data_IF_059915766039
#
_entry.id   IF_059915766039
#
_cell.length_a   1.000
_cell.length_b   1.000
_cell.length_c   1.000
_cell.angle_alpha   90.00
_cell.angle_beta   90.00
_cell.angle_gamma   90.00
#
_symmetry.space_group_name_H-M   'P 1'
#
loop_
_entity.id
_entity.type
_entity.pdbx_description
1 polymer ?
#
# COMPACT_ATOMS: atom_id res chain seq x y z
N UNK A 1 3.60 23.24 60.89
CA UNK A 1 2.05 23.47 61.11
C UNK A 1 1.84 25.05 61.67
N UNK A 2 1.01 25.32 60.83
CA UNK A 2 0.65 26.91 60.94
C UNK A 2 0.17 27.48 61.85
N UNK A 3 -0.78 26.42 62.77
CA UNK A 3 -1.70 26.32 64.14
C UNK A 3 -0.85 26.29 65.34
N UNK A 4 0.43 26.22 64.78
CA UNK A 4 1.42 25.82 66.39
C UNK A 4 2.49 27.10 66.31
N UNK A 5 3.04 27.18 67.87
CA UNK A 5 4.00 28.52 67.18
C UNK A 5 4.87 27.97 66.62
N UNK A 6 5.75 29.31 65.96
CA UNK A 6 5.74 30.65 66.14
C UNK A 6 4.35 31.24 66.04
N UNK A 7 3.81 30.73 64.92
CA UNK A 7 2.43 31.27 64.18
C UNK A 7 1.20 31.39 64.89
N UNK A 8 0.55 29.98 65.29
CA UNK A 8 -0.65 30.20 66.25
C UNK A 8 -1.77 30.32 65.45
N UNK A 9 -1.77 30.59 64.73
CA UNK A 9 -2.84 30.78 63.40
C UNK A 9 -4.15 29.94 64.08
N UNK A 10 -5.59 30.52 63.76
CA UNK A 10 -6.89 29.56 63.93
C UNK A 10 -6.67 28.64 62.48
N UNK A 11 -7.54 27.78 62.34
CA UNK A 11 -7.57 26.98 61.98
C UNK A 11 -8.24 27.75 60.45
N UNK A 12 -9.90 28.15 61.10
CA UNK A 12 -10.51 29.05 60.21
C UNK A 12 -9.55 30.04 58.90
N UNK A 13 -8.70 30.62 60.09
CA UNK A 13 -7.53 31.64 59.04
C UNK A 13 -7.00 30.98 58.29
N UNK A 14 -6.08 30.17 58.60
CA UNK A 14 -5.41 28.94 57.57
C UNK A 14 -6.50 28.79 56.23
N UNK A 15 -7.25 27.69 56.53
CA UNK A 15 -7.96 27.49 55.26
C UNK A 15 -8.83 29.17 54.53
N UNK A 16 -9.24 29.84 54.91
CA UNK A 16 -9.46 31.35 54.07
C UNK A 16 -8.51 31.67 53.41
N UNK A 17 -7.19 32.01 54.33
CA UNK A 17 -5.81 32.13 53.32
C UNK A 17 -5.57 31.18 52.27
N UNK A 18 -5.72 29.86 52.46
CA UNK A 18 -5.75 28.83 51.26
C UNK A 18 -6.67 29.07 50.12
N UNK A 19 -7.53 29.10 50.65
CA UNK A 19 -8.63 29.49 49.59
C UNK A 19 -8.28 30.79 48.44
N UNK A 20 -7.50 31.85 49.50
CA UNK A 20 -7.51 33.32 48.69
C UNK A 20 -6.75 33.11 47.44
N UNK A 21 -5.12 32.58 47.96
CA UNK A 21 -4.01 31.97 47.60
C UNK A 21 -4.57 30.89 46.55
N UNK A 22 -5.60 29.95 46.47
CA UNK A 22 -6.00 29.33 45.57
C UNK A 22 -6.69 29.80 44.50
N UNK A 23 -7.80 31.03 44.64
CA UNK A 23 -8.29 31.83 43.98
C UNK A 23 -6.93 32.75 43.25
N UNK A 24 -5.83 33.33 43.77
CA UNK A 24 -5.17 34.39 43.10
C UNK A 24 -4.66 33.63 42.64
N UNK A 25 -3.90 31.93 42.08
CA UNK A 25 -3.83 31.07 41.50
C UNK A 25 -1.85 31.21 41.89
N UNK A 26 -1.77 31.68 42.99
CA UNK A 26 -0.57 31.66 43.49
C UNK A 26 -0.42 30.42 44.22
N UNK A 27 -1.15 29.12 44.26
CA UNK A 27 -0.87 27.88 44.70
C UNK A 27 -2.17 27.31 44.07
N UNK A 28 -1.10 25.91 43.70
CA UNK A 28 -2.18 24.84 43.31
C UNK A 28 -2.81 23.68 44.59
N UNK A 29 -3.67 23.32 44.27
CA UNK A 29 -4.04 22.02 45.37
C UNK A 29 -4.24 21.02 44.56
N UNK A 30 -4.06 19.93 45.22
CA UNK A 30 -4.36 18.46 44.28
C UNK A 30 -4.83 17.60 45.24
N UNK A 31 -5.80 15.91 45.25
CA UNK A 31 -6.33 15.33 45.93
C UNK A 31 -6.68 14.35 45.02
N UNK A 32 -6.15 13.28 45.95
CA UNK A 32 -6.28 12.03 45.13
C UNK A 32 -5.44 12.13 43.91
N UNK A 33 -4.99 12.80 43.61
CA UNK A 33 -4.00 12.72 42.24
C UNK A 33 -4.79 13.56 41.45
N UNK A 34 -5.91 14.15 41.62
CA UNK A 34 -6.48 15.44 40.75
C UNK A 34 -6.43 16.77 41.24
N UNK A 35 -5.78 17.30 40.32
CA UNK A 35 -5.84 18.42 40.40
C UNK A 35 -7.08 19.71 40.00
N UNK A 36 -7.12 20.59 41.42
CA UNK A 36 -8.28 21.56 41.65
C UNK A 36 -7.83 22.92 41.27
N UNK A 37 -8.54 23.17 40.56
CA UNK A 37 -8.07 24.62 39.95
C UNK A 37 -9.13 25.94 40.09
N UNK A 38 -10.44 25.79 40.96
CA UNK A 38 -10.65 26.96 41.63
C UNK A 38 -11.40 26.79 43.27
N UNK A 39 -11.16 27.57 43.82
CA UNK A 39 -11.78 27.42 44.86
C UNK A 39 -13.50 27.10 45.60
N UNK A 40 -14.12 26.88 44.24
CA UNK A 40 -15.06 26.50 44.40
C UNK A 40 -15.49 24.82 44.64
N UNK A 41 -14.18 24.58 43.65
CA UNK A 41 -14.16 22.68 43.54
C UNK A 41 -13.67 22.45 45.28
N UNK A 42 -13.19 22.66 46.25
CA UNK A 42 -12.52 22.54 47.36
C UNK A 42 -13.58 23.02 48.59
N UNK A 43 -14.65 21.94 48.98
CA UNK A 43 -15.39 22.20 50.26
C UNK A 43 -14.34 22.56 51.46
N UNK A 44 -14.78 23.09 52.28
CA UNK A 44 -13.56 23.45 53.94
C UNK A 44 -13.14 22.32 55.07
N UNK A 45 -14.12 21.03 54.37
CA UNK A 45 -13.99 19.77 54.72
C UNK A 45 -12.82 19.37 54.24
N UNK A 46 -12.33 19.59 53.22
CA UNK A 46 -11.56 18.62 52.08
C UNK A 46 -10.60 19.30 51.99
N UNK A 47 -10.15 20.30 52.84
CA UNK A 47 -8.74 21.41 52.53
C UNK A 47 -7.68 20.77 53.32
N UNK A 48 -7.79 20.31 54.44
CA UNK A 48 -6.91 18.87 55.56
C UNK A 48 -6.58 17.90 54.76
N UNK A 49 -7.26 17.60 53.59
CA UNK A 49 -6.74 16.60 52.38
C UNK A 49 -6.27 16.32 51.67
N UNK A 50 -6.44 17.82 51.37
CA UNK A 50 -5.62 17.94 49.96
C UNK A 50 -3.98 18.38 50.30
N UNK A 51 -3.16 18.11 48.88
CA UNK A 51 -2.10 18.38 49.12
C UNK A 51 -2.01 19.79 48.21
N UNK A 52 -0.84 21.22 48.74
CA UNK A 52 -1.05 22.24 48.19
C UNK A 52 0.48 22.67 47.79
N UNK A 53 0.85 23.33 46.59
CA UNK A 53 1.44 23.45 46.05
C UNK A 53 1.95 24.95 45.80
N UNK A 54 2.86 25.39 46.23
CA UNK A 54 3.56 27.11 45.90
C UNK A 54 3.65 27.18 44.31
N UNK A 55 3.02 27.79 43.46
CA UNK A 55 2.82 28.62 42.24
C UNK A 55 4.03 29.40 41.89
N UNK A 56 4.30 29.42 41.13
CA UNK A 56 5.30 30.96 40.17
C UNK A 56 4.02 32.18 39.67
N UNK A 57 4.40 33.22 40.06
CA UNK A 57 3.51 34.75 39.34
C UNK A 57 2.60 33.93 38.19
N UNK A 58 1.28 34.14 38.33
CA UNK A 58 -0.23 33.59 37.40
C UNK A 58 0.44 34.34 35.90
N UNK A 59 0.11 33.64 34.89
CA UNK A 59 0.45 34.07 33.68
C UNK A 59 -0.31 35.24 32.96
N UNK A 60 0.77 36.27 32.57
CA UNK A 60 0.48 37.39 31.67
C UNK A 60 -0.36 37.21 30.80
N UNK A 61 -1.46 38.23 30.45
CA UNK A 61 -2.44 38.20 29.19
C UNK A 61 -1.38 38.04 28.24
N UNK A 62 -0.57 38.13 27.52
CA UNK A 62 0.22 38.17 26.14
C UNK A 62 0.85 36.07 26.72
N UNK A 63 0.65 35.75 27.67
CA UNK A 63 1.37 34.54 27.47
C UNK A 63 -0.26 33.64 27.72
N UNK A 64 -1.45 33.75 27.88
CA UNK A 64 -2.83 33.47 27.80
C UNK A 64 -3.41 33.34 26.36
N UNK A 65 -2.96 34.76 25.55
CA UNK A 65 -3.21 34.72 24.06
C UNK A 65 -2.41 33.79 23.46
N UNK A 66 -0.91 33.24 23.86
CA UNK A 66 -0.23 32.14 22.91
C UNK A 66 -0.45 31.17 23.16
N UNK A 67 -0.96 30.44 24.25
CA UNK A 67 -1.34 29.00 24.83
C UNK A 67 -2.72 29.00 24.67
N UNK A 68 -3.72 30.16 24.19
CA UNK A 68 -5.27 30.15 23.30
C UNK A 68 -4.89 29.78 22.18
N UNK A 69 -3.77 30.56 21.23
CA UNK A 69 -3.45 30.71 20.03
C UNK A 69 -3.07 29.24 19.62
N UNK A 70 -2.12 28.38 20.35
CA UNK A 70 -2.05 26.99 19.99
C UNK A 70 -2.90 26.17 20.23
N UNK A 71 -3.49 26.08 21.61
CA UNK A 71 -5.32 25.40 21.60
C UNK A 71 -6.35 25.57 20.54
N UNK A 72 -6.15 26.33 19.97
CA UNK A 72 -6.75 26.77 18.91
C UNK A 72 -6.55 25.93 17.68
N UNK A 73 -5.06 26.71 16.61
CA UNK A 73 -4.60 25.70 15.92
C UNK A 73 -4.13 24.48 15.73
N UNK A 74 -4.04 23.64 16.86
CA UNK A 74 -4.51 22.11 17.33
C UNK A 74 -6.02 21.39 17.46
N UNK A 75 -6.76 22.37 17.60
CA UNK A 75 -8.18 22.20 17.74
C UNK A 75 -8.80 22.10 18.70
N UNK A 76 -8.29 22.12 20.31
CA UNK A 76 -8.67 21.76 21.20
C UNK A 76 -9.11 22.75 21.91
N UNK A 77 -10.51 22.09 22.36
CA UNK A 77 -11.40 23.17 23.12
C UNK A 77 -11.14 23.39 24.42
N UNK A 78 -11.17 24.16 24.82
CA UNK A 78 -10.63 24.73 26.19
C UNK A 78 -11.72 26.09 26.53
N UNK A 79 -11.76 25.77 27.91
CA UNK A 79 -13.18 27.12 28.66
C UNK A 79 -11.92 28.67 29.22
N UNK A 80 -13.31 29.75 28.62
CA UNK A 80 -11.94 30.64 28.90
C UNK A 80 -11.69 30.89 30.58
N UNK A 81 -10.44 31.58 30.58
CA UNK A 81 -9.62 31.57 31.89
C UNK A 81 -9.30 29.83 32.61
N UNK A 82 -9.61 29.35 31.80
CA UNK A 82 -8.76 27.90 31.87
C UNK A 82 -7.68 27.02 31.12
N UNK A 83 -7.57 27.93 30.04
CA UNK A 83 -6.41 27.17 29.47
C UNK A 83 -5.13 26.54 29.76
N UNK A 84 -4.69 26.55 31.02
CA UNK A 84 -4.05 25.62 31.53
C UNK A 84 -4.66 24.31 31.95
N UNK A 85 -6.08 23.84 31.71
CA UNK A 85 -6.53 22.67 32.16
C UNK A 85 -6.37 21.84 30.73
N UNK A 86 -6.34 22.49 29.72
CA UNK A 86 -6.28 21.74 28.54
C UNK A 86 -4.79 21.71 27.72
N UNK A 87 -3.99 21.97 28.23
CA UNK A 87 -2.35 22.28 28.16
C UNK A 87 -1.73 20.97 28.50
N UNK A 88 -2.10 20.14 28.92
CA UNK A 88 -2.00 18.45 28.77
C UNK A 88 -2.59 18.00 27.60
N UNK A 89 -3.82 18.19 27.23
CA UNK A 89 -4.12 17.56 25.76
C UNK A 89 -3.08 17.97 24.25
N UNK A 90 -2.99 19.41 24.72
CA UNK A 90 -2.06 20.23 23.49
C UNK A 90 -0.86 18.87 23.62
N UNK A 91 -0.21 19.13 24.53
CA UNK A 91 1.25 18.23 24.66
C UNK A 91 0.87 16.84 24.09
N UNK A 92 -0.18 16.10 24.62
CA UNK A 92 -0.29 14.91 23.95
C UNK A 92 -0.93 14.81 22.52
N UNK A 93 -1.68 15.78 21.99
CA UNK A 93 -2.02 15.96 20.94
C UNK A 93 -0.89 16.08 19.79
N UNK A 94 0.00 16.96 20.36
CA UNK A 94 1.34 16.74 19.57
C UNK A 94 2.27 15.84 19.70
N UNK A 95 2.16 14.84 20.41
CA UNK A 95 3.04 13.81 20.42
C UNK A 95 2.36 12.28 19.31
N UNK A 96 0.82 12.63 19.61
CA UNK A 96 0.02 11.70 18.48
C UNK A 96 0.51 12.40 17.07
N UNK A 97 0.60 13.67 16.76
CA UNK A 97 0.88 13.95 15.65
C UNK A 97 2.20 13.57 15.09
N UNK A 98 3.44 14.03 16.00
CA UNK A 98 4.53 13.29 15.77
C UNK A 98 4.53 12.14 15.50
N UNK A 99 4.04 10.97 15.79
CA UNK A 99 4.22 9.43 16.03
C UNK A 99 3.38 9.25 14.44
N UNK A 100 2.31 10.06 14.34
CA UNK A 100 1.60 9.90 12.52
C UNK A 100 2.53 10.02 11.37
N UNK A 101 3.43 11.70 12.07
CA UNK A 101 4.64 12.38 10.85
C UNK A 101 5.15 11.64 10.34
N UNK A 102 5.59 10.33 11.01
CA UNK A 102 7.02 9.21 10.31
C UNK A 102 6.75 7.89 10.62
N UNK A 103 7.28 7.00 10.47
CA UNK A 103 7.44 5.63 10.84
C UNK A 103 8.92 4.76 10.32
N UNK A 104 9.31 3.31 10.19
CA UNK A 104 9.59 3.02 9.37
C UNK A 104 9.59 2.74 7.78
N UNK A 105 11.00 2.80 7.31
CA UNK A 105 11.07 3.03 5.78
C UNK A 105 9.55 2.29 4.61
N UNK A 106 9.29 3.32 3.80
CA UNK A 106 9.67 4.43 3.41
C UNK A 106 9.23 5.43 3.78
N UNK A 107 9.08 5.44 5.12
CA UNK A 107 8.53 6.75 5.73
C UNK A 107 9.54 7.36 6.49
N UNK A 108 9.56 8.80 6.40
CA UNK A 108 10.25 9.73 6.72
C UNK A 108 10.81 9.02 8.40
N UNK A 109 11.86 8.77 9.32
CA UNK A 109 11.96 9.08 10.52
C UNK A 109 10.70 9.98 11.10
N UNK A 110 10.53 9.04 12.05
CA UNK A 110 9.44 9.84 13.45
C UNK A 110 10.06 11.04 13.81
N UNK A 111 9.34 12.38 13.97
CA UNK A 111 10.13 13.33 14.37
C UNK A 111 10.27 12.98 15.76
N UNK A 112 11.43 13.89 16.42
CA UNK A 112 11.44 13.82 17.69
C UNK A 112 10.46 14.58 18.41
N UNK A 113 10.48 14.12 19.98
CA UNK A 113 8.99 15.27 20.75
C UNK A 113 9.85 15.62 21.83
N UNK A 114 11.24 15.42 21.99
CA UNK A 114 11.99 15.77 23.23
C UNK A 114 11.70 17.28 23.96
N UNK A 115 10.87 18.03 23.12
CA UNK A 115 10.30 19.20 23.37
C UNK A 115 9.58 19.31 24.01
N UNK A 116 8.75 18.47 24.00
CA UNK A 116 7.17 17.80 24.45
C UNK A 116 7.64 17.15 25.68
N UNK A 117 8.41 16.43 25.55
CA UNK A 117 8.77 15.13 26.75
C UNK A 117 8.83 16.79 27.99
N UNK A 118 10.04 17.19 27.45
CA UNK A 118 10.13 18.48 28.12
C UNK A 118 9.00 19.17 29.28
N UNK A 119 8.82 20.06 28.41
CA UNK A 119 7.55 20.59 28.88
C UNK A 119 6.35 20.09 30.02
N UNK A 120 5.93 18.05 29.20
CA UNK A 120 5.22 17.52 30.27
C UNK A 120 6.22 17.53 31.66
N UNK A 121 7.59 17.51 31.60
CA UNK A 121 7.62 17.76 33.45
C UNK A 121 7.55 18.46 34.40
N UNK A 122 6.68 19.53 33.68
CA UNK A 122 6.66 20.81 33.95
C UNK A 122 5.21 20.76 34.43
N UNK A 123 4.93 21.37 35.71
CA UNK A 123 3.32 21.52 36.05
C UNK A 123 3.12 23.09 36.28
N UNK A 124 2.02 23.40 36.42
CA UNK A 124 1.44 25.11 36.57
C UNK A 124 1.48 25.81 35.92
N UNK A 125 1.54 26.52 36.85
CA UNK A 125 2.39 28.30 35.86
C UNK A 125 3.52 28.37 35.16
N UNK A 126 4.54 27.56 35.58
CA UNK A 126 5.86 26.53 35.13
C UNK A 126 5.95 26.04 33.74
N UNK A 127 4.71 25.14 34.12
CA UNK A 127 4.47 24.59 32.57
C UNK A 127 3.45 25.65 31.39
N UNK A 128 2.59 26.44 31.51
CA UNK A 128 2.08 27.10 31.20
C UNK A 128 3.18 28.96 30.39
N UNK A 129 4.04 29.12 31.43
CA UNK A 129 5.17 29.81 30.70
C UNK A 129 5.48 29.20 29.80
N UNK A 130 6.56 28.45 30.06
CA UNK A 130 7.28 27.49 29.31
C UNK A 130 6.38 27.29 27.71
N UNK A 131 4.73 26.88 27.43
CA UNK A 131 4.00 26.19 26.74
C UNK A 131 4.45 27.56 25.99
N UNK A 132 4.02 28.69 26.88
CA UNK A 132 3.58 30.13 25.78
C UNK A 132 5.55 30.98 25.22
N UNK A 133 6.22 30.27 25.94
CA UNK A 133 7.17 31.06 25.19
C UNK A 133 7.72 29.88 24.17
N UNK A 134 7.55 28.83 23.91
CA UNK A 134 7.87 27.74 22.95
C UNK A 134 6.49 27.73 21.50
N UNK A 135 5.69 29.20 21.82
CA UNK A 135 4.13 29.26 21.21
C UNK A 135 4.60 29.16 19.51
N UNK A 136 5.50 30.10 18.56
CA UNK A 136 5.99 29.51 17.45
C UNK A 136 6.72 28.26 16.88
N UNK A 137 7.90 27.93 17.43
CA UNK A 137 8.21 26.36 17.41
C UNK A 137 6.46 25.43 17.33
N UNK A 138 5.93 25.22 18.73
CA UNK A 138 4.78 23.75 18.80
C UNK A 138 3.89 24.33 17.55
N UNK A 139 3.57 25.32 17.40
CA UNK A 139 3.03 26.01 16.25
C UNK A 139 3.30 25.23 14.95
N UNK A 140 4.30 25.22 14.73
CA UNK A 140 5.42 25.29 13.39
C UNK A 140 5.48 23.48 13.39
N UNK A 141 5.87 22.93 14.84
CA UNK A 141 5.88 21.58 14.78
C UNK A 141 4.06 21.25 14.67
N UNK A 142 2.90 21.33 15.24
CA UNK A 142 1.90 21.03 15.01
C UNK A 142 1.35 21.20 13.39
N UNK A 143 1.71 22.07 13.02
CA UNK A 143 1.42 22.24 11.50
C UNK A 143 2.20 21.12 10.64
N UNK A 144 3.71 21.17 10.24
CA UNK A 144 4.45 20.53 9.78
C UNK A 144 4.02 18.91 10.22
N UNK A 145 3.61 18.16 11.22
CA UNK A 145 3.26 16.93 11.44
C UNK A 145 2.05 16.66 11.28
N UNK A 146 0.88 17.45 11.78
CA UNK A 146 -0.44 17.28 10.86
C UNK A 146 -0.50 17.22 9.25
N UNK A 147 0.32 18.01 8.44
CA UNK A 147 0.58 18.11 7.44
C UNK A 147 0.79 16.64 6.81
N UNK A 148 2.00 16.54 7.11
CA UNK A 148 2.83 14.79 7.21
C UNK A 148 1.70 13.57 7.47
N UNK A 149 1.20 13.64 8.52
CA UNK A 149 0.15 12.86 8.49
C UNK A 149 -1.02 13.22 8.03
N UNK A 150 -1.39 14.03 7.64
CA UNK A 150 -2.44 13.86 6.45
C UNK A 150 -2.27 13.60 4.78
N UNK A 151 -0.98 13.64 4.34
CA UNK A 151 -0.43 12.64 3.03
C UNK A 151 -0.58 11.46 3.18
N UNK A 152 -0.04 10.98 4.62
CA UNK A 152 0.38 9.59 5.06
C UNK A 152 -0.27 8.58 4.30
N UNK A 153 -1.78 8.21 4.54
CA UNK A 153 -2.65 7.20 3.96
C UNK A 153 -2.61 7.23 2.29
N UNK A 154 -2.60 8.51 1.89
CA UNK A 154 -3.17 8.20 0.23
C UNK A 154 -1.17 7.74 -0.13
N UNK A 155 -0.40 8.12 -0.02
CA UNK A 155 0.97 7.87 -0.03
C UNK A 155 1.05 6.39 0.53
N UNK A 156 1.23 6.02 1.44
CA UNK A 156 1.42 4.46 1.93
C UNK A 156 0.14 3.26 0.78
N UNK A 157 -0.60 4.16 0.30
CA UNK A 157 -1.53 3.30 -0.68
C UNK A 157 -0.95 2.98 -1.95
N UNK A 158 -0.33 4.51 -2.43
CA UNK A 158 0.74 4.64 -3.76
C UNK A 158 1.38 3.99 -4.02
N UNK A 159 2.64 3.90 -2.62
CA UNK A 159 3.62 3.20 -2.39
C UNK A 159 2.98 1.58 -2.30
N UNK A 160 2.35 1.05 -1.87
CA UNK A 160 2.24 -0.14 -1.62
C UNK A 160 0.97 -0.73 -3.82
N UNK A 161 0.51 0.66 -4.02
CA UNK A 161 0.66 -0.07 -5.98
C UNK A 161 1.36 -0.19 -6.37
N UNK A 162 2.39 0.83 -5.80
CA UNK A 162 3.97 0.89 -6.62
C UNK A 162 4.77 -0.71 -6.19
N UNK A 163 4.65 -1.10 -5.87
CA UNK A 163 5.18 -2.61 -5.00
C UNK A 163 4.81 -3.31 -6.36
N UNK A 164 3.19 -3.86 -5.91
CA UNK A 164 2.52 -4.46 -6.36
C UNK A 164 2.67 -4.35 -8.53
N UNK A 165 2.47 -3.09 -8.84
CA UNK A 165 2.79 -2.82 -10.48
C UNK A 165 4.39 -3.31 -10.65
N UNK A 166 5.06 -3.76 -9.83
CA UNK A 166 6.73 -4.18 -9.80
C UNK A 166 6.65 -5.77 -10.01
N UNK A 167 5.72 -6.41 -9.00
CA UNK A 167 5.94 -7.56 -9.17
C UNK A 167 5.52 -8.74 -10.55
N UNK A 168 4.73 -7.19 -11.54
CA UNK A 168 3.71 -7.36 -12.83
C UNK A 168 4.90 -7.16 -13.97
N UNK A 169 6.02 -6.94 -13.54
CA UNK A 169 6.54 -6.50 -14.63
C UNK A 169 8.43 -7.39 -14.59
N UNK A 170 7.83 -8.40 -14.20
CA UNK A 170 9.06 -9.76 -14.58
C UNK A 170 9.30 -9.93 -16.01
N UNK A 171 10.37 -9.71 -16.54
CA UNK A 171 11.16 -9.88 -17.94
C UNK A 171 10.62 -8.52 -18.59
N UNK A 172 10.51 -7.42 -18.07
CA UNK A 172 10.15 -6.49 -18.71
C UNK A 172 12.13 -5.31 -18.41
N UNK A 173 12.14 -4.73 -19.03
CA UNK A 173 13.67 -4.06 -18.91
C UNK A 173 13.26 -2.63 -17.99
N UNK A 174 12.09 -2.46 -17.72
CA UNK A 174 11.51 -1.30 -17.17
C UNK A 174 11.80 -1.61 -15.79
N UNK A 175 11.64 -2.66 -15.79
CA UNK A 175 11.60 -3.03 -13.84
C UNK A 175 13.18 -3.24 -13.43
N UNK A 176 14.52 -2.87 -14.43
CA UNK A 176 15.51 -2.64 -13.79
C UNK A 176 15.78 -1.64 -14.16
N UNK A 177 15.01 -0.62 -14.94
CA UNK A 177 15.49 1.00 -14.84
C UNK A 177 14.68 1.93 -13.60
N UNK A 178 13.32 1.31 -12.64
CA UNK A 178 13.19 1.36 -11.90
C UNK A 178 13.38 1.18 -10.53
N UNK A 179 13.33 0.04 -10.90
CA UNK A 179 14.46 -0.58 -9.18
C UNK A 179 15.35 0.37 -8.41
N UNK A 180 15.89 1.24 -9.01
CA UNK A 180 17.00 2.01 -8.19
C UNK A 180 16.57 3.14 -7.93
N UNK A 181 15.34 3.50 -8.51
CA UNK A 181 13.99 4.77 -7.78
C UNK A 181 13.32 4.75 -7.20
N UNK A 182 13.18 3.31 -6.98
CA UNK A 182 12.05 2.38 -5.43
C UNK A 182 13.08 2.53 -4.90
N UNK A 183 13.92 1.64 -4.77
CA UNK A 183 15.19 1.63 -3.77
C UNK A 183 15.75 2.33 -3.18
N UNK A 184 15.47 3.79 -3.53
CA UNK A 184 16.03 5.11 -3.50
C UNK A 184 14.90 5.76 -2.28
N UNK A 185 13.81 5.55 -2.61
CA UNK A 185 12.34 6.21 -1.95
C UNK A 185 12.90 5.40 -0.30
N UNK A 186 12.82 4.46 -0.55
CA UNK A 186 12.84 3.29 0.26
C UNK A 186 13.79 3.64 1.40
N UNK A 187 15.38 3.55 1.06
CA UNK A 187 16.46 3.87 1.49
C UNK A 187 16.64 5.01 2.14
N UNK A 188 16.21 6.04 1.35
CA UNK A 188 16.17 7.53 1.35
C UNK A 188 14.72 8.14 2.06
N UNK A 189 13.68 7.41 2.60
CA UNK A 189 12.86 7.36 3.22
C UNK A 189 12.13 8.76 2.70
N UNK A 190 11.99 8.96 1.24
CA UNK A 190 11.24 9.83 0.88
C UNK A 190 9.53 10.20 0.74
N UNK A 191 8.62 8.98 1.17
CA UNK A 191 7.54 8.40 0.56
C UNK A 191 6.47 9.94 0.95
N UNK A 192 6.93 10.64 1.70
CA UNK A 192 6.17 12.30 1.85
C UNK A 192 6.71 13.41 1.51
N UNK A 193 7.88 13.31 0.51
CA UNK A 193 8.57 14.49 0.10
C UNK A 193 7.70 15.12 -1.20
N UNK A 194 8.08 16.30 -1.42
CA UNK A 194 7.01 16.77 -2.46
C UNK A 194 8.14 17.30 -3.61
N UNK A 195 8.02 17.65 -5.12
CA UNK A 195 6.85 16.81 -5.34
C UNK A 195 6.75 15.04 -4.87
N UNK A 196 5.69 14.69 -5.68
CA UNK A 196 5.48 12.99 -5.07
C UNK A 196 6.81 12.09 -6.05
N UNK A 197 7.45 11.52 -4.80
CA UNK A 197 8.79 10.74 -5.85
C UNK A 197 7.84 9.70 -6.40
N UNK A 198 6.62 8.77 -6.07
CA UNK A 198 6.34 7.81 -5.64
C UNK A 198 5.29 7.45 -7.31
N UNK A 199 4.36 8.89 -7.56
CA UNK A 199 3.45 8.84 -8.85
C UNK A 199 4.11 8.59 -10.29
N UNK A 200 5.06 9.37 -10.54
CA UNK A 200 5.81 9.48 -11.58
C UNK A 200 6.40 7.44 -12.38
N UNK A 201 6.84 6.81 -11.06
CA UNK A 201 7.09 5.70 -11.13
C UNK A 201 5.56 5.21 -11.21
N UNK A 202 4.66 5.00 -10.79
CA UNK A 202 3.33 4.43 -11.37
C UNK A 202 2.97 4.39 -12.37
N UNK A 203 2.79 5.96 -12.51
CA UNK A 203 2.37 6.13 -14.02
C UNK A 203 3.15 5.23 -15.38
N UNK A 204 4.67 5.52 -14.95
CA UNK A 204 5.94 4.68 -16.02
C UNK A 204 4.92 3.26 -16.16
N UNK A 205 5.30 2.43 -14.96
CA UNK A 205 5.05 1.12 -14.39
C UNK A 205 3.78 0.95 -15.91
N UNK A 206 2.47 1.75 -15.58
CA UNK A 206 0.98 1.35 -16.04
C UNK A 206 1.14 1.43 -17.71
N UNK A 207 2.28 2.49 -18.24
CA UNK A 207 2.37 2.79 -19.63
C UNK A 207 2.72 1.14 -20.08
N UNK A 208 3.59 1.13 -19.46
CA UNK A 208 4.76 -0.34 -20.02
C UNK A 208 4.06 -1.49 -19.33
N UNK A 209 3.35 -1.74 -18.83
CA UNK A 209 2.31 -2.77 -18.58
C UNK A 209 1.32 -2.69 -19.09
N UNK A 210 0.60 -1.57 -19.56
CA UNK A 210 -0.56 -1.45 -20.25
C UNK A 210 -0.11 -1.92 -21.73
N UNK A 211 1.02 -1.60 -22.37
CA UNK A 211 1.71 -1.77 -23.66
C UNK A 211 1.78 -3.12 -23.58
N UNK A 212 2.32 -3.21 -22.91
CA UNK A 212 3.02 -5.25 -22.84
C UNK A 212 1.85 -6.12 -23.02
N UNK A 213 0.79 -6.24 -22.19
CA UNK A 213 -0.15 -7.13 -22.21
C UNK A 213 -1.10 -6.49 -23.45
N UNK A 214 -1.59 -5.54 -23.97
CA UNK A 214 -2.12 -4.74 -25.26
C UNK A 214 -1.31 -5.89 -26.59
N UNK A 215 0.09 -5.40 -26.24
CA UNK A 215 0.90 -6.48 -27.53
C UNK A 215 0.75 -8.14 -27.19
N UNK A 216 0.43 -8.61 -26.38
CA UNK A 216 0.53 -9.98 -26.03
C UNK A 216 -1.25 -10.60 -26.39
N UNK A 217 -1.99 -9.70 -26.16
CA UNK A 217 -3.33 -10.18 -26.52
C UNK A 217 -3.74 -10.02 -28.02
N UNK A 218 -3.10 -8.78 -28.35
CA UNK A 218 -2.85 -8.43 -29.73
C UNK A 218 -2.04 -9.90 -30.71
N UNK A 219 -0.65 -10.29 -29.98
CA UNK A 219 -0.04 -11.73 -30.46
C UNK A 219 -0.28 -12.42 -30.33
N UNK A 220 -1.72 -12.87 -29.52
CA UNK A 220 -2.19 -14.20 -29.41
C UNK A 220 -3.32 -14.37 -30.62
N UNK A 221 -4.04 -13.78 -30.95
CA UNK A 221 -4.88 -12.90 -31.58
C UNK A 221 -4.30 -13.08 -32.89
N UNK A 222 -3.46 -12.92 -33.36
CA UNK A 222 -2.89 -13.08 -34.52
C UNK A 222 -2.30 -14.68 -34.38
N UNK A 223 -1.81 -14.56 -33.72
CA UNK A 223 -1.48 -16.75 -33.48
C UNK A 223 -2.45 -17.39 -34.22
N UNK A 224 -3.74 -17.16 -33.18
CA UNK A 224 -4.95 -17.79 -33.47
C UNK A 224 -5.79 -17.94 -34.83
N UNK A 225 -5.82 -16.36 -34.98
CA UNK A 225 -6.17 -16.41 -36.55
C UNK A 225 -5.69 -16.91 -37.57
N UNK A 226 -3.99 -16.87 -37.69
CA UNK A 226 -3.00 -17.47 -38.50
C UNK A 226 -3.30 -18.84 -38.27
N UNK A 227 -3.25 -19.98 -36.60
CA UNK A 227 -4.04 -21.20 -36.98
C UNK A 227 -4.97 -21.66 -37.17
N UNK A 228 -6.09 -20.73 -37.17
CA UNK A 228 -7.10 -21.29 -37.83
C UNK A 228 -7.61 -21.05 -39.14
N UNK A 229 -6.57 -20.25 -39.53
CA UNK A 229 -6.63 -20.06 -41.48
C UNK A 229 -5.77 -21.72 -41.93
N UNK A 230 -4.38 -21.61 -41.50
CA UNK A 230 -3.98 -23.03 -41.80
C UNK A 230 -4.29 -24.21 -41.51
N UNK A 231 -5.57 -24.47 -40.50
CA UNK A 231 -6.73 -25.05 -40.64
C UNK A 231 -7.61 -25.60 -41.35
N UNK A 232 -7.92 -23.88 -42.18
CA UNK A 232 -9.03 -24.19 -42.71
C UNK A 232 -8.81 -24.49 -44.24
N UNK A 233 -7.16 -24.28 -44.55
CA UNK A 233 -6.77 -25.15 -45.51
C UNK A 233 -6.33 -26.40 -45.53
N UNK A 234 -6.47 -27.13 -44.82
CA UNK A 234 -6.48 -28.93 -44.50
C UNK A 234 -7.78 -29.23 -45.18
N UNK A 235 -7.61 -30.10 -45.66
CA UNK A 235 -8.70 -31.53 -46.32
C UNK A 235 -9.35 -32.15 -45.28
N UNK A 236 -9.15 -32.55 -44.35
CA UNK A 236 -9.58 -33.19 -42.93
C UNK A 236 -10.57 -32.11 -42.37
N UNK A 237 -9.77 -31.10 -41.85
CA UNK A 237 -11.09 -29.52 -41.75
C UNK A 237 -12.00 -29.58 -42.65
N UNK A 238 -11.87 -29.70 -44.00
CA UNK A 238 -13.41 -29.63 -44.65
C UNK A 238 -13.63 -30.15 -45.51
N UNK A 239 -13.84 -31.05 -44.72
CA UNK A 239 -14.22 -32.00 -44.81
C UNK A 239 -15.23 -32.54 -43.69
N UNK A 240 -14.90 -31.84 -42.27
CA UNK A 240 -15.55 -32.13 -41.15
C UNK A 240 -16.70 -30.54 -41.16
N UNK A 241 -18.12 -30.99 -40.56
CA UNK A 241 -19.00 -30.18 -40.92
C UNK A 241 -18.97 -29.07 -39.85
N UNK A 242 -19.46 -27.73 -39.66
CA UNK A 242 -19.47 -26.44 -38.80
C UNK A 242 -19.69 -26.74 -37.36
N UNK A 243 -20.86 -27.58 -37.01
CA UNK A 243 -20.78 -28.06 -35.61
C UNK A 243 -19.75 -28.85 -34.93
N UNK A 244 -19.20 -29.85 -35.70
CA UNK A 244 -17.95 -30.81 -34.99
C UNK A 244 -16.75 -29.89 -35.22
N UNK A 245 -16.48 -28.64 -36.04
CA UNK A 245 -15.23 -27.76 -35.97
C UNK A 245 -15.38 -26.94 -34.60
N UNK A 246 -16.72 -26.47 -34.35
CA UNK A 246 -16.99 -25.41 -33.24
C UNK A 246 -16.73 -26.42 -32.35
N UNK A 247 -17.15 -27.24 -31.96
CA UNK A 247 -16.94 -28.60 -30.36
C UNK A 247 -15.25 -28.76 -30.65
N UNK A 248 -14.61 -29.18 -31.41
CA UNK A 248 -12.93 -29.10 -31.32
C UNK A 248 -12.36 -28.16 -31.21
N UNK A 249 -12.40 -26.51 -31.62
CA UNK A 249 -12.11 -25.46 -31.51
C UNK A 249 -12.37 -25.19 -29.78
N UNK A 250 -13.22 -25.60 -29.54
CA UNK A 250 -13.83 -25.23 -27.69
C UNK A 250 -12.99 -26.42 -27.15
N UNK A 251 -12.61 -27.45 -27.93
CA UNK A 251 -12.58 -28.53 -26.96
C UNK A 251 -10.45 -28.65 -26.72
N UNK A 252 -10.00 -28.06 -28.23
CA UNK A 252 -8.39 -27.81 -27.93
C UNK A 252 -8.22 -26.32 -27.27
N UNK A 253 -9.23 -25.59 -26.75
CA UNK A 253 -9.06 -24.24 -26.17
C UNK A 253 -8.38 -22.77 -27.90
N UNK A 254 -9.12 -23.16 -28.30
CA UNK A 254 -8.83 -22.12 -29.92
C UNK A 254 -9.92 -21.60 -29.84
N UNK A 255 -11.01 -21.58 -29.21
CA UNK A 255 -12.11 -20.10 -29.29
C UNK A 255 -11.33 -19.13 -28.93
N UNK A 256 -11.99 -18.10 -29.55
CA UNK A 256 -12.09 -17.02 -29.61
C UNK A 256 -11.82 -16.14 -28.24
N UNK A 257 -10.74 -16.06 -27.00
CA UNK A 257 -10.87 -14.93 -26.06
C UNK A 257 -11.13 -13.79 -26.28
N UNK A 258 -11.99 -13.83 -25.26
CA UNK A 258 -12.59 -12.20 -25.12
C UNK A 258 -11.25 -11.29 -24.08
N UNK A 259 -10.62 -10.01 -24.81
CA UNK A 259 -9.71 -9.58 -24.31
C UNK A 259 -9.87 -8.93 -22.81
N UNK A 260 -9.08 -9.19 -21.94
CA UNK A 260 -9.58 -8.24 -20.67
C UNK A 260 -9.82 -6.81 -20.62
N UNK A 261 -10.29 -6.54 -19.83
CA UNK A 261 -10.73 -4.66 -20.14
C UNK A 261 -9.08 -4.46 -19.01
N UNK A 262 -8.37 -3.20 -20.16
CA UNK A 262 -7.43 -2.32 -19.67
C UNK A 262 -7.74 -0.74 -19.24
N UNK A 263 -8.65 -0.51 -20.03
CA UNK A 263 -9.24 0.67 -20.01
C UNK A 263 -8.80 1.97 -18.74
N UNK A 264 -8.76 0.89 -17.83
CA UNK A 264 -7.91 2.39 -16.03
C UNK A 264 -6.43 1.39 -15.52
N UNK A 265 -6.29 2.12 -14.80
CA UNK A 265 -5.28 1.49 -13.38
C UNK A 265 -5.80 0.28 -12.88
N UNK A 266 -7.02 0.36 -12.74
CA UNK A 266 -7.67 -1.06 -11.55
C UNK A 266 -8.00 -2.04 -12.32
N UNK A 267 -8.45 -1.45 -13.94
CA UNK A 267 -8.97 -2.90 -14.30
C UNK A 267 -7.41 -3.39 -14.83
N UNK A 268 -6.42 -2.70 -15.44
CA UNK A 268 -5.30 -3.30 -15.84
C UNK A 268 -4.34 -4.50 -14.86
N UNK A 269 -4.25 -3.62 -13.27
CA UNK A 269 -3.93 -4.28 -12.33
C UNK A 269 -4.82 -5.36 -12.14
N UNK A 270 -6.25 -5.42 -12.08
CA UNK A 270 -6.93 -6.77 -11.85
C UNK A 270 -6.58 -7.96 -13.35
N UNK A 271 -6.78 -7.59 -14.21
CA UNK A 271 -6.22 -8.22 -15.34
C UNK A 271 -4.61 -8.93 -15.44
N UNK A 272 -3.86 -8.29 -14.72
CA UNK A 272 -2.60 -8.40 -14.60
C UNK A 272 -2.48 -9.96 -13.02
N UNK A 273 -3.18 -9.36 -12.12
CA UNK A 273 -3.41 -10.50 -10.82
C UNK A 273 -4.41 -11.50 -11.62
N UNK A 274 -5.00 -11.88 -12.02
CA UNK A 274 -5.89 -13.03 -12.92
C UNK A 274 -5.10 -13.65 -13.70
N UNK A 275 -3.93 -12.75 -14.74
CA UNK A 275 -3.63 -13.60 -15.78
C UNK A 275 -1.52 -13.03 -16.06
N UNK A 276 -1.12 -13.74 -15.59
CA UNK A 276 0.75 -12.80 -15.39
C UNK A 276 0.69 -12.69 -17.13
N UNK A 277 1.79 -11.85 -17.36
CA UNK A 277 2.65 -11.43 -18.61
C UNK A 277 3.10 -12.60 -18.82
N UNK A 278 3.81 -13.90 -18.04
CA UNK A 278 3.86 -15.49 -18.65
C UNK A 278 3.23 -16.29 -18.98
N UNK A 279 1.99 -16.01 -18.33
CA UNK A 279 0.68 -16.56 -18.64
C UNK A 279 0.16 -16.82 -19.66
N UNK A 280 0.48 -15.26 -20.60
CA UNK A 280 -0.12 -14.50 -22.06
C UNK A 280 0.93 -15.17 -22.67
N UNK A 281 2.15 -15.32 -22.51
CA UNK A 281 3.15 -15.76 -23.16
C UNK A 281 3.30 -17.32 -23.23
N UNK A 282 2.79 -18.22 -22.47
CA UNK A 282 2.22 -19.55 -22.79
C UNK A 282 1.05 -19.52 -23.11
N UNK A 283 0.34 -19.07 -23.52
CA UNK A 283 -0.98 -19.01 -24.25
C UNK A 283 -0.40 -18.84 -25.53
N UNK A 284 0.50 -18.03 -25.99
CA UNK A 284 0.64 -17.75 -27.73
C UNK A 284 1.54 -19.22 -28.25
N UNK A 285 2.61 -19.73 -26.84
CA UNK A 285 3.18 -20.40 -27.27
C UNK A 285 2.45 -21.79 -28.06
N UNK A 286 1.58 -21.92 -27.12
CA UNK A 286 0.53 -23.22 -26.94
C UNK A 286 0.13 -23.24 -28.24
N UNK A 287 -0.42 -21.66 -28.64
CA UNK A 287 -1.25 -22.34 -30.54
C UNK A 287 -1.25 -22.99 -31.57
N UNK A 288 0.23 -23.15 -31.41
CA UNK A 288 0.99 -24.24 -32.46
C UNK A 288 0.08 -25.68 -32.06
N UNK A 289 0.56 -26.32 -30.84
CA UNK A 289 0.17 -27.21 -30.59
C UNK A 289 -0.94 -27.31 -30.45
N UNK A 290 -2.21 -26.52 -30.24
CA UNK A 290 -3.60 -26.75 -30.07
C UNK A 290 -3.98 -27.14 -31.65
N UNK A 291 -3.33 -26.19 -32.46
CA UNK A 291 -3.97 -26.35 -33.62
C UNK A 291 -3.53 -27.78 -34.50
N UNK A 292 -2.33 -28.38 -34.42
CA UNK A 292 -1.89 -29.98 -34.78
C UNK A 292 -2.48 -30.55 -33.98
N UNK A 293 -3.53 -30.20 -32.66
CA UNK A 293 -4.31 -31.52 -31.90
C UNK A 293 -5.87 -31.28 -32.55
N UNK A 294 -6.03 -30.19 -33.27
CA UNK A 294 -7.41 -30.11 -33.41
C UNK A 294 -7.20 -30.36 -35.20
N UNK A 295 -5.70 -30.59 -36.03
CA UNK A 295 -6.22 -31.07 -37.00
C UNK A 295 -6.42 -32.67 -37.08
N UNK A 296 -5.45 -33.42 -35.95
CA UNK A 296 -5.98 -34.45 -35.73
C UNK A 296 -7.24 -35.69 -35.62
N UNK A 297 -7.97 -34.26 -34.36
CA UNK A 297 -9.38 -34.49 -34.09
C UNK A 297 -10.11 -34.32 -35.58
N UNK A 298 -9.86 -33.54 -36.61
CA UNK A 298 -11.02 -33.69 -37.69
C UNK A 298 -10.52 -34.78 -38.44
N UNK A 299 -9.26 -35.39 -38.45
CA UNK A 299 -8.48 -36.29 -39.47
C UNK A 299 -9.28 -37.73 -38.58
N UNK A 300 -9.37 -37.86 -37.29
CA UNK A 300 -10.30 -39.13 -36.74
C UNK A 300 -11.80 -39.07 -36.99
N UNK A 301 -12.43 -38.01 -37.13
CA UNK A 301 -13.63 -38.07 -37.70
C UNK A 301 -13.84 -37.96 -38.79
N UNK A 302 -13.22 -37.65 -40.10
CA UNK A 302 -13.12 -38.01 -41.25
C UNK A 302 -13.04 -39.61 -41.50
N UNK A 303 -12.17 -40.10 -41.09
CA UNK A 303 -11.54 -41.34 -41.44
C UNK A 303 -10.87 -41.75 -39.91
N UNK A 304 -12.53 -42.87 -39.09
CA UNK A 304 -12.01 -42.91 -37.37
C UNK A 304 -11.00 -44.22 -37.59
N UNK A 305 -10.40 -45.14 -38.73
CA UNK A 305 -9.46 -45.72 -38.74
C UNK A 305 -8.09 -45.28 -38.74
N UNK A 306 -8.10 -43.64 -38.98
CA UNK A 306 -7.04 -43.19 -38.88
C UNK A 306 -6.11 -43.21 -37.11
N UNK A 307 -4.86 -43.45 -37.75
CA UNK A 307 -3.93 -43.52 -36.41
C UNK A 307 -2.66 -42.11 -36.93
N UNK A 308 -2.54 -41.24 -35.65
CA UNK A 308 -1.41 -40.34 -36.15
C UNK A 308 -0.33 -40.62 -35.44
N UNK A 309 0.65 -40.84 -36.47
CA UNK A 309 1.92 -40.98 -36.43
C UNK A 309 2.87 -40.05 -36.21
N UNK A 310 3.54 -39.57 -35.09
CA UNK A 310 4.83 -38.77 -35.23
C UNK A 310 6.15 -39.46 -35.71
N UNK A 311 6.81 -38.75 -36.74
CA UNK A 311 8.14 -39.52 -37.17
C UNK A 311 9.02 -39.15 -35.86
N UNK A 312 9.58 -40.57 -35.67
CA UNK A 312 10.90 -40.64 -34.52
C UNK A 312 11.52 -39.58 -35.47
N UNK A 313 12.29 -39.22 -33.46
CA UNK A 313 13.38 -37.76 -33.45
C UNK A 313 14.23 -38.16 -34.23
N UNK A 314 15.40 -37.87 -34.70
CA UNK A 314 16.67 -38.21 -35.69
C UNK A 314 17.71 -37.22 -35.84
N UNK A 315 18.96 -37.66 -35.58
CA UNK A 315 20.06 -36.65 -35.67
C UNK A 315 20.93 -36.63 -36.96
N UNK A 316 20.40 -35.95 -38.11
CA UNK A 316 20.92 -36.35 -39.05
C UNK A 316 22.07 -35.68 -39.21
N UNK A 317 23.36 -35.90 -40.01
CA UNK A 317 24.90 -35.35 -39.96
C UNK A 317 25.45 -35.33 -41.09
N UNK A 318 24.81 -36.56 -41.51
CA UNK A 318 25.29 -36.87 -43.39
C UNK A 318 24.35 -37.22 -44.36
N UNK A 319 24.54 -37.71 -45.25
CA UNK A 319 23.33 -37.67 -46.16
C UNK A 319 22.54 -39.23 -45.89
N UNK A 320 24.04 -40.12 -45.62
CA UNK A 320 23.69 -41.87 -45.14
C UNK A 320 22.82 -41.72 -43.67
N UNK A 321 22.86 -40.59 -43.12
CA UNK A 321 22.08 -40.59 -41.65
C UNK A 321 19.93 -40.26 -42.32
N UNK A 322 20.50 -39.31 -43.32
CA UNK A 322 18.80 -39.28 -44.17
C UNK A 322 18.43 -39.89 -44.88
N UNK A 323 19.34 -41.22 -45.83
CA UNK A 323 18.44 -42.32 -45.79
C UNK A 323 18.18 -42.91 -45.43
N UNK A 324 18.85 -43.44 -43.82
CA UNK A 324 18.26 -44.01 -42.75
C UNK A 324 17.25 -44.19 -42.29
N UNK A 325 16.99 -42.96 -41.83
CA UNK A 325 16.05 -42.17 -41.40
C UNK A 325 14.62 -42.49 -42.01
N UNK A 326 14.47 -41.93 -43.52
CA UNK A 326 13.77 -42.60 -44.57
C UNK A 326 12.66 -43.69 -44.76
N UNK A 327 14.22 -44.70 -44.53
CA UNK A 327 13.98 -45.90 -44.81
C UNK A 327 13.33 -46.61 -43.58
N UNK A 328 13.73 -46.20 -42.17
CA UNK A 328 13.03 -46.53 -40.76
C UNK A 328 11.84 -45.70 -41.30
N UNK A 329 11.46 -44.81 -41.27
CA UNK A 329 10.28 -43.52 -41.57
C UNK A 329 9.02 -44.94 -42.62
N UNK A 330 9.87 -44.66 -43.46
CA UNK A 330 9.11 -45.74 -44.56
C UNK A 330 8.53 -47.54 -44.03
N UNK A 331 9.38 -47.96 -43.88
CA UNK A 331 8.96 -49.04 -42.55
C UNK A 331 7.75 -48.82 -41.90
N UNK A 332 7.89 -47.69 -41.25
CA UNK A 332 6.68 -47.40 -39.71
C UNK A 332 6.01 -47.20 -40.30
N UNK A 333 5.70 -46.40 -41.84
CA UNK A 333 4.12 -45.88 -42.44
C UNK A 333 3.66 -47.34 -43.56
N UNK A 334 4.34 -48.20 -43.47
CA UNK A 334 4.25 -49.24 -44.26
C UNK A 334 3.70 -50.18 -43.17
N UNK A 335 3.97 -50.33 -41.95
CA UNK A 335 3.33 -50.79 -41.35
C UNK A 335 1.96 -50.86 -40.83
N UNK A 336 1.77 -49.63 -40.74
CA UNK A 336 -0.10 -48.93 -40.52
C UNK A 336 -0.61 -49.63 -41.47
N UNK A 337 0.00 -49.27 -43.12
CA UNK A 337 -0.96 -49.13 -44.33
C UNK A 337 -1.27 -50.68 -44.07
N UNK A 338 -0.12 -51.56 -44.19
CA UNK A 338 -0.18 -53.06 -44.18
C UNK A 338 -1.61 -53.76 -43.15
N UNK A 339 -1.56 -52.85 -41.90
CA UNK A 339 -2.82 -52.85 -41.27
C UNK A 339 -4.17 -52.51 -41.53
N UNK A 340 -4.62 -52.08 -42.81
CA UNK A 340 -5.51 -51.23 -43.13
C UNK A 340 -6.10 -49.68 -42.52
N UNK A 341 -4.81 -49.57 -41.74
CA UNK A 341 -4.93 -48.35 -40.90
C UNK A 341 -4.58 -47.12 -41.94
N UNK A 342 -5.40 -45.78 -41.33
CA UNK A 342 -4.69 -45.15 -42.68
C UNK A 342 -3.78 -43.91 -41.57
N UNK A 343 -2.57 -43.84 -42.58
CA UNK A 343 -1.71 -42.55 -41.51
C UNK A 343 -2.05 -41.65 -41.19
N UNK A 344 -1.93 -40.60 -40.55
CA UNK A 344 -1.82 -39.02 -40.51
C UNK A 344 -0.39 -38.58 -39.99
N UNK A 345 0.68 -37.98 -40.60
CA UNK A 345 1.95 -37.28 -40.35
C UNK A 345 2.21 -36.20 -40.29
#
# INVERSE_FOLDING_TARGET
VLGAPPYGWPRDAINGALLVLLGARQIRAERDGVGITTPKELPQTQIGKSTFHKEDEPPSTSEIIAVRGLLSAAGIRFEPEQEGASIPALLQSLIEAAERAGGPPPLPERPRSGVIDELRALGGNQQFRAVSAKEAELRDLNETWTHAAAQRNEREAEWSLLRRLMEHTKGLSISEKLRPQKEAIEQDRLLLKNPDPVRPLIDELNEALRSALTGRIADLKSATDDAVNDLADTLEWQSVDQQARDRIRQEVGLAEVAPPDVSTDAALIAALDKTSLGSWDDRIQSVGAKADNARQLAAQIVEPKSVSLNPPPGTLKTAEDVDRYLAELQKLLMAHIDADEIVVV
#
